data_IF_019878359748
#
_entry.id   IF_019878359748
#
_cell.length_a   1.000
_cell.length_b   1.000
_cell.length_c   1.000
_cell.angle_alpha   90.00
_cell.angle_beta   90.00
_cell.angle_gamma   90.00
#
_symmetry.space_group_name_H-M   'P 1'
#
loop_
_entity.id
_entity.type
_entity.pdbx_description
1 polymer ?
#
# COMPACT_ATOMS: atom_id res chain seq x y z
N UNK A 1 -4.24 -34.00 -5.50
CA UNK A 1 -3.89 -33.28 -6.16
C UNK A 1 -5.26 -32.75 -6.06
N UNK A 2 -6.15 -31.38 -5.59
CA UNK A 2 -7.39 -30.90 -5.89
C UNK A 2 -7.07 -30.02 -7.21
N UNK A 3 -7.65 -30.60 -8.44
CA UNK A 3 -7.81 -29.83 -9.31
C UNK A 3 -8.61 -28.59 -9.03
N UNK A 4 -7.86 -27.48 -9.12
CA UNK A 4 -8.08 -25.58 -9.12
C UNK A 4 -9.64 -26.17 -10.71
N UNK A 5 -10.64 -25.64 -10.01
CA UNK A 5 -11.71 -25.83 -11.65
C UNK A 5 -11.32 -24.22 -11.89
N UNK A 6 -10.61 -23.72 -13.36
CA UNK A 6 -10.61 -22.51 -13.61
C UNK A 6 -12.13 -22.30 -13.86
N UNK A 7 -12.55 -21.24 -12.51
CA UNK A 7 -13.71 -20.28 -12.99
C UNK A 7 -13.96 -20.44 -14.38
N UNK A 8 -14.79 -20.74 -15.09
CA UNK A 8 -15.67 -20.59 -16.64
C UNK A 8 -15.49 -18.88 -16.34
N UNK A 9 -14.83 -18.15 -17.37
CA UNK A 9 -15.04 -16.46 -17.45
C UNK A 9 -16.26 -16.36 -17.30
N UNK A 10 -16.42 -15.37 -15.92
CA UNK A 10 -18.08 -15.34 -16.00
C UNK A 10 -18.53 -14.53 -16.51
N UNK A 11 -19.99 -14.42 -17.14
CA UNK A 11 -20.49 -13.73 -18.02
C UNK A 11 -20.79 -12.12 -17.19
N UNK A 12 -20.21 -12.05 -16.59
CA UNK A 12 -20.23 -10.26 -16.43
C UNK A 12 -19.44 -9.71 -16.67
N UNK A 13 -19.62 -8.00 -17.33
CA UNK A 13 -18.44 -7.39 -17.50
C UNK A 13 -17.50 -6.76 -16.51
N UNK A 14 -16.92 -5.40 -17.21
CA UNK A 14 -16.22 -4.78 -15.95
C UNK A 14 -17.36 -4.15 -15.51
N UNK A 15 -17.99 -3.46 -16.60
CA UNK A 15 -19.49 -2.18 -16.37
C UNK A 15 -20.94 -3.43 -15.18
N UNK A 16 -20.84 -4.48 -15.44
CA UNK A 16 -21.96 -5.14 -14.67
C UNK A 16 -20.76 -5.32 -13.25
N UNK A 17 -19.87 -5.77 -12.81
CA UNK A 17 -19.32 -6.39 -11.73
C UNK A 17 -19.29 -4.59 -10.95
N UNK A 18 -18.66 -3.37 -11.70
CA UNK A 18 -18.72 -2.17 -10.84
C UNK A 18 -20.16 -1.92 -10.52
N UNK A 19 -21.23 -2.10 -11.07
CA UNK A 19 -22.33 -1.74 -11.29
C UNK A 19 -23.04 -2.59 -9.98
N UNK A 20 -22.92 -3.73 -9.84
CA UNK A 20 -23.25 -4.47 -8.59
C UNK A 20 -22.32 -4.15 -7.12
N UNK A 21 -21.25 -3.86 -7.41
CA UNK A 21 -19.83 -3.12 -6.16
C UNK A 21 -20.22 -1.83 -6.13
N UNK A 22 -20.84 -0.90 -6.68
CA UNK A 22 -20.98 0.35 -6.76
C UNK A 22 -21.57 0.97 -4.88
N UNK A 23 -22.85 0.30 -4.67
CA UNK A 23 -23.45 0.62 -3.13
C UNK A 23 -21.94 0.43 -1.80
N UNK A 24 -22.02 -0.89 -1.90
CA UNK A 24 -20.97 -1.45 -1.55
C UNK A 24 -19.59 -0.63 -1.63
N UNK A 25 -19.47 -0.10 -2.10
CA UNK A 25 -17.54 1.12 -2.44
C UNK A 25 -18.15 1.97 -1.81
N UNK A 26 -19.61 2.86 -2.19
CA UNK A 26 -19.61 4.06 -1.27
C UNK A 26 -19.75 4.02 0.03
N UNK A 27 -20.41 2.46 0.53
CA UNK A 27 -20.53 2.33 2.07
C UNK A 27 -19.11 2.24 2.72
N UNK A 28 -17.99 1.41 1.93
CA UNK A 28 -16.55 1.75 1.88
C UNK A 28 -16.04 2.54 2.56
N UNK A 29 -16.10 3.60 1.60
CA UNK A 29 -15.54 4.75 1.44
C UNK A 29 -15.90 5.71 2.91
N UNK A 30 -17.06 5.39 3.45
CA UNK A 30 -17.99 5.67 4.29
C UNK A 30 -17.46 5.40 5.69
N UNK A 31 -17.72 4.19 5.74
CA UNK A 31 -17.01 3.76 6.97
C UNK A 31 -15.32 3.47 7.50
N UNK A 32 -14.49 4.09 6.20
CA UNK A 32 -12.83 4.28 6.14
C UNK A 32 -12.85 5.57 6.68
N UNK A 33 -14.02 6.52 6.38
CA UNK A 33 -13.07 7.91 6.29
C UNK A 33 -12.82 8.52 4.91
N UNK A 34 -13.03 7.44 3.78
CA UNK A 34 -11.88 7.80 2.70
C UNK A 34 -12.37 8.95 2.05
N UNK A 35 -11.74 9.74 1.42
CA UNK A 35 -12.88 11.11 0.88
C UNK A 35 -12.90 10.63 -0.71
N UNK A 36 -11.78 10.15 -1.49
CA UNK A 36 -12.52 9.93 -2.67
C UNK A 36 -11.30 8.73 -3.48
N UNK A 37 -11.92 7.76 -4.33
CA UNK A 37 -11.27 6.80 -4.95
C UNK A 37 -10.88 6.96 -6.82
N UNK A 38 -10.38 6.19 -7.47
CA UNK A 38 -10.00 6.24 -8.82
C UNK A 38 -10.04 4.59 -8.90
N UNK A 39 -10.63 4.66 -9.95
CA UNK A 39 -11.40 2.69 -10.07
C UNK A 39 -11.09 2.36 -11.73
N UNK A 40 -9.93 2.34 -12.09
CA UNK A 40 -9.51 1.64 -13.14
C UNK A 40 -9.71 -0.14 -13.20
N UNK A 41 -10.63 -0.54 -14.52
CA UNK A 41 -10.40 -2.02 -14.61
C UNK A 41 -10.07 -2.19 -16.43
N UNK A 42 -9.42 -3.52 -16.34
CA UNK A 42 -9.24 -3.90 -17.47
C UNK A 42 -9.20 -5.37 -18.27
N UNK A 43 -9.72 -5.47 -19.18
CA UNK A 43 -9.57 -7.03 -19.74
C UNK A 43 -9.46 -7.19 -21.14
N UNK A 44 -9.58 -8.67 -21.52
CA UNK A 44 -10.09 -9.06 -22.94
C UNK A 44 -10.99 -8.12 -23.53
N UNK A 45 -11.90 -7.91 -23.27
CA UNK A 45 -13.39 -7.66 -23.53
C UNK A 45 -13.17 -5.38 -23.75
N UNK A 46 -11.71 -4.85 -23.18
CA UNK A 46 -11.95 -3.44 -23.13
C UNK A 46 -11.07 -3.25 -21.54
N UNK A 47 -10.92 -1.75 -21.77
CA UNK A 47 -10.82 -0.96 -20.60
C UNK A 47 -12.00 -0.37 -19.69
N UNK A 48 -12.36 -0.56 -18.67
CA UNK A 48 -12.84 0.67 -18.07
C UNK A 48 -12.36 1.32 -16.94
N UNK A 49 -12.67 2.49 -17.43
CA UNK A 49 -12.37 3.93 -16.35
C UNK A 49 -13.20 4.32 -15.63
N UNK A 50 -13.79 3.47 -14.58
CA UNK A 50 -14.96 4.02 -14.11
C UNK A 50 -14.62 5.39 -12.61
N UNK A 51 -14.76 6.31 -13.45
CA UNK A 51 -14.20 7.46 -12.77
C UNK A 51 -13.83 7.77 -11.16
N UNK A 52 -14.74 8.42 -10.56
CA UNK A 52 -14.35 8.96 -9.38
C UNK A 52 -15.14 9.15 -8.20
N UNK A 53 -14.87 8.20 -7.08
CA UNK A 53 -16.30 8.65 -6.02
C UNK A 53 -15.81 9.26 -5.80
N UNK A 54 -16.52 10.16 -4.50
CA UNK A 54 -16.41 11.24 -3.66
C UNK A 54 -15.74 12.17 -4.40
N UNK A 55 -14.49 13.06 -3.41
CA UNK A 55 -14.19 13.94 -3.51
C UNK A 55 -12.32 13.99 -3.79
N UNK A 56 -11.96 14.99 -4.40
CA UNK A 56 -10.35 15.22 -4.26
C UNK A 56 -10.08 16.29 -3.32
N UNK A 57 -11.15 17.29 -3.22
CA UNK A 57 -11.51 18.32 -2.29
C UNK A 57 -12.67 18.59 -1.55
N UNK A 58 -12.60 17.97 -0.23
CA UNK A 58 -13.79 18.04 0.66
C UNK A 58 -14.37 19.47 0.59
N UNK A 59 -13.37 20.05 0.85
CA UNK A 59 -13.98 21.96 1.23
C UNK A 59 -14.93 22.15 -0.10
N UNK A 60 -14.22 22.07 -1.26
CA UNK A 60 -14.67 22.63 -2.14
C UNK A 60 -15.77 21.80 -3.37
N UNK A 61 -15.87 20.47 -2.50
CA UNK A 61 -16.58 19.64 -3.24
C UNK A 61 -16.17 18.87 -4.82
N UNK A 62 -14.72 19.08 -4.83
CA UNK A 62 -14.14 19.09 -6.41
C UNK A 62 -14.27 17.41 -6.40
N UNK A 63 -14.81 16.83 -7.87
CA UNK A 63 -14.46 15.56 -8.01
C UNK A 63 -12.89 14.95 -8.63
N UNK A 64 -12.34 14.13 -8.53
CA UNK A 64 -11.16 13.78 -8.88
C UNK A 64 -11.43 14.06 -10.64
N UNK A 65 -10.75 13.75 -11.72
CA UNK A 65 -10.69 13.50 -12.45
C UNK A 65 -9.35 13.06 -13.04
N UNK A 66 -9.09 13.27 -14.67
CA UNK A 66 -8.00 12.45 -15.32
C UNK A 66 -6.79 12.51 -14.79
N UNK A 67 -6.75 13.69 -14.59
CA UNK A 67 -5.47 14.68 -14.22
C UNK A 67 -5.37 14.84 -12.77
N UNK A 68 -6.27 14.15 -11.91
CA UNK A 68 -6.02 14.01 -10.40
C UNK A 68 -4.97 13.30 -10.41
N UNK A 69 -3.63 13.65 -9.26
CA UNK A 69 -2.68 12.99 -8.68
C UNK A 69 -2.62 12.04 -7.77
N UNK A 70 -2.75 10.85 -7.06
CA UNK A 70 -2.76 9.97 -5.87
C UNK A 70 -1.48 9.78 -5.74
N UNK A 71 -1.52 9.45 -4.69
CA UNK A 71 0.20 8.82 -4.03
C UNK A 71 -0.44 7.19 -4.32
N UNK A 72 0.40 6.56 -4.32
CA UNK A 72 0.86 5.63 -4.82
C UNK A 72 1.48 4.29 -3.01
N UNK A 73 1.54 5.15 -2.32
CA UNK A 73 2.16 4.51 -0.78
C UNK A 73 2.75 3.67 -1.19
N UNK A 74 2.79 1.94 -0.58
CA UNK A 74 3.63 0.89 -0.44
C UNK A 74 3.83 0.56 -1.84
N UNK A 75 2.98 0.74 -2.83
CA UNK A 75 3.60 0.38 -3.96
C UNK A 75 4.28 1.06 -4.51
N UNK A 76 5.01 2.27 -4.30
CA UNK A 76 6.28 2.82 -4.54
C UNK A 76 7.86 1.66 -4.11
N UNK A 77 7.68 0.91 -3.48
CA UNK A 77 8.27 -0.30 -3.19
C UNK A 77 8.43 -0.70 -4.32
N UNK A 78 7.94 -1.31 -4.96
CA UNK A 78 8.26 -2.42 -6.48
C UNK A 78 9.02 -1.36 -6.92
N UNK A 79 8.48 -0.09 -7.88
CA UNK A 79 9.39 0.92 -8.40
C UNK A 79 10.21 0.98 -7.55
N UNK A 80 10.60 1.33 -6.47
CA UNK A 80 11.98 1.39 -5.68
C UNK A 80 12.75 0.37 -5.96
N UNK A 81 12.20 -1.04 -5.81
CA UNK A 81 13.10 -2.21 -6.02
C UNK A 81 12.94 -2.58 -7.43
N UNK A 82 12.66 -1.83 -8.48
CA UNK A 82 12.72 -1.89 -9.71
C UNK A 82 14.07 -0.82 -10.34
N UNK A 83 13.93 0.30 -9.84
CA UNK A 83 14.95 1.38 -10.11
C UNK A 83 16.45 0.69 -9.87
N UNK A 84 16.05 -0.07 -8.62
CA UNK A 84 17.48 -0.50 -8.06
C UNK A 84 17.72 -1.62 -8.88
N UNK A 85 17.15 -2.63 -9.04
CA UNK A 85 17.06 -3.89 -9.82
C UNK A 85 17.67 -3.53 -11.46
N UNK A 86 16.50 -3.10 -11.78
CA UNK A 86 16.53 -2.55 -13.41
C UNK A 86 17.04 -1.44 -13.98
N UNK A 87 16.83 -0.43 -12.70
CA UNK A 87 17.16 1.06 -13.32
C UNK A 87 18.27 1.81 -14.18
N UNK A 88 19.61 1.44 -12.82
CA UNK A 88 20.64 2.16 -13.05
C UNK A 88 22.30 1.94 -12.28
N UNK A 89 21.50 0.96 -11.20
CA UNK A 89 22.92 0.47 -10.18
C UNK A 89 23.42 -0.74 -10.23
N UNK A 90 22.79 -1.54 -10.40
CA UNK A 90 23.22 -3.35 -10.29
C UNK A 90 23.72 -3.49 -11.96
N UNK A 91 22.43 -3.19 -12.71
CA UNK A 91 23.29 -3.42 -14.03
C UNK A 91 24.54 -3.03 -14.40
N UNK A 92 24.53 -2.09 -13.65
CA UNK A 92 25.84 -1.30 -14.04
C UNK A 92 26.85 -0.91 -13.09
N UNK A 93 26.83 -2.20 -12.42
CA UNK A 93 28.04 -2.83 -11.62
C UNK A 93 27.66 -1.45 -10.70
N UNK A 94 27.30 0.05 -10.00
CA UNK A 94 27.67 0.89 -9.65
C UNK A 94 27.53 0.24 -7.96
N UNK A 95 26.31 -0.72 -7.65
CA UNK A 95 25.44 -1.14 -6.54
C UNK A 95 25.70 -2.15 -6.60
N UNK A 96 26.04 -3.53 -5.67
CA UNK A 96 25.47 -4.87 -5.36
C UNK A 96 24.58 -4.90 -4.48
N UNK A 97 23.68 -6.39 -5.02
CA UNK A 97 22.37 -6.03 -3.35
C UNK A 97 23.35 -6.86 -2.23
N UNK A 98 24.17 -6.75 -2.05
CA UNK A 98 25.08 -7.75 -0.71
C UNK A 98 25.99 -6.09 -0.44
N UNK A 99 25.86 -5.15 -0.98
CA UNK A 99 26.49 -3.87 -0.46
C UNK A 99 25.83 -3.39 0.86
N UNK A 100 26.40 -3.06 2.36
CA UNK A 100 25.91 -2.95 3.15
C UNK A 100 25.58 -1.13 3.10
N UNK A 101 24.18 -0.86 3.74
CA UNK A 101 23.79 0.04 3.63
C UNK A 101 24.72 1.06 4.16
N UNK A 102 25.21 0.98 4.87
CA UNK A 102 26.40 1.95 5.36
C UNK A 102 27.71 2.46 4.52
N UNK A 103 27.53 2.39 3.42
CA UNK A 103 28.37 2.44 2.47
C UNK A 103 28.12 3.93 1.70
N UNK A 104 26.23 3.72 1.62
CA UNK A 104 25.72 5.23 1.04
C UNK A 104 25.21 5.70 1.84
N UNK A 105 24.91 5.65 3.14
CA UNK A 105 24.14 6.59 4.07
C UNK A 105 25.38 6.62 5.43
N UNK A 106 26.28 7.80 5.59
CA UNK A 106 27.08 8.40 6.30
C UNK A 106 26.59 8.33 7.70
N UNK A 107 25.81 8.62 7.97
CA UNK A 107 24.98 8.45 9.17
C UNK A 107 24.59 7.06 10.03
N UNK A 108 24.94 6.39 8.97
CA UNK A 108 24.63 4.78 9.34
C UNK A 108 25.97 3.84 9.82
N UNK A 109 27.42 4.69 9.45
CA UNK A 109 28.36 4.01 9.37
C UNK A 109 28.93 3.86 11.23
N UNK A 110 29.32 2.56 11.74
CA UNK A 110 29.19 2.17 12.82
C UNK A 110 27.82 1.81 13.71
N UNK A 111 26.27 2.02 13.15
CA UNK A 111 25.49 1.57 13.59
C UNK A 111 24.98 0.00 13.48
N UNK A 112 24.62 -0.78 14.36
CA UNK A 112 24.13 -2.27 13.79
C UNK A 112 23.73 -2.41 12.18
N UNK A 113 22.40 -1.61 12.61
CA UNK A 113 21.36 -1.26 11.31
C UNK A 113 22.16 -1.11 9.98
N UNK A 114 23.47 -0.26 10.18
CA UNK A 114 24.17 0.20 8.74
C UNK A 114 24.59 -1.19 8.09
N UNK A 115 25.15 -2.46 8.71
CA UNK A 115 25.50 -3.30 8.96
C UNK A 115 24.05 -4.04 7.23
N UNK A 116 23.21 -4.13 7.41
CA UNK A 116 22.04 -4.67 6.60
C UNK A 116 22.57 -4.32 5.04
N UNK A 117 22.20 -5.09 4.01
CA UNK A 117 23.07 -4.95 2.79
C UNK A 117 21.43 -4.50 2.06
N UNK A 118 21.52 -4.15 1.08
CA UNK A 118 20.57 -3.77 0.15
C UNK A 118 19.33 -4.72 0.14
N UNK A 119 19.52 -6.27 -0.07
CA UNK A 119 18.69 -7.38 -0.42
C UNK A 119 18.61 -7.24 1.06
N UNK A 120 18.80 -7.43 1.71
CA UNK A 120 17.91 -7.80 3.73
C UNK A 120 17.03 -6.50 3.52
N UNK A 121 16.99 -5.35 2.91
CA UNK A 121 16.12 -4.36 3.56
C UNK A 121 15.12 -4.51 2.64
N UNK A 122 15.33 -4.65 1.14
CA UNK A 122 14.02 -4.73 0.35
C UNK A 122 13.48 -6.27 0.14
N UNK A 123 14.23 -6.95 0.54
CA UNK A 123 13.18 -8.15 1.30
C UNK A 123 12.56 -8.47 2.35
N UNK A 124 12.55 -7.25 3.11
CA UNK A 124 12.11 -7.11 4.53
C UNK A 124 13.30 -8.44 5.64
N UNK A 125 13.97 -8.68 5.60
CA UNK A 125 14.97 -9.49 6.31
C UNK A 125 15.61 -9.23 7.50
N UNK A 126 15.85 -8.20 7.55
CA UNK A 126 16.32 -7.24 8.76
C UNK A 126 16.00 -7.88 9.60
N UNK A 127 14.59 -7.89 10.70
CA UNK A 127 14.50 -8.88 11.80
C UNK A 127 14.47 -7.37 12.58
N UNK A 128 13.72 -6.38 11.74
CA UNK A 128 13.73 -4.89 13.00
C UNK A 128 12.03 -4.71 13.12
N UNK A 129 11.59 -4.27 14.55
CA UNK A 129 10.78 -4.23 14.50
C UNK A 129 9.57 -2.89 13.85
N UNK A 130 8.47 -3.24 13.43
CA UNK A 130 7.48 -2.65 12.67
C UNK A 130 7.30 -1.43 13.29
N UNK A 131 7.53 -0.07 12.60
CA UNK A 131 7.29 1.19 13.50
C UNK A 131 6.34 2.29 12.90
N UNK A 132 5.54 1.45 12.33
CA UNK A 132 5.11 2.65 11.33
C UNK A 132 4.52 3.98 11.41
N UNK A 133 3.94 3.52 12.72
CA UNK A 133 3.32 4.89 13.98
C UNK A 133 4.09 6.10 13.74
N UNK A 134 5.71 5.59 13.56
CA UNK A 134 6.34 6.45 14.06
C UNK A 134 6.39 7.85 12.64
N UNK A 135 5.84 7.15 11.19
CA UNK A 135 5.77 7.68 10.05
C UNK A 135 4.74 8.22 9.82
N UNK A 136 3.38 7.84 9.88
CA UNK A 136 2.29 8.70 9.52
C UNK A 136 1.60 8.89 10.55
N UNK A 137 1.30 10.26 10.58
CA UNK A 137 0.36 10.76 11.68
C UNK A 137 -0.73 10.90 11.30
N UNK A 138 -1.63 11.28 11.66
CA UNK A 138 -3.19 11.64 11.50
C UNK A 138 -3.25 12.76 10.01
N UNK A 139 -4.18 12.48 9.48
CA UNK A 139 -4.98 13.37 8.18
C UNK A 139 -3.76 13.67 7.42
N UNK A 140 -2.61 12.75 6.85
CA UNK A 140 -1.97 12.46 5.73
C UNK A 140 -0.71 13.29 6.17
N UNK A 141 -0.42 13.83 7.42
CA UNK A 141 0.75 14.09 8.02
C UNK A 141 2.09 12.99 7.81
N UNK A 142 3.16 13.67 7.47
CA UNK A 142 4.22 12.77 7.95
C UNK A 142 5.05 13.28 9.08
N UNK A 143 5.28 12.78 9.94
CA UNK A 143 5.35 12.90 11.60
C UNK A 143 7.36 13.20 11.47
N UNK A 144 7.85 12.17 10.60
CA UNK A 144 9.53 12.66 10.34
C UNK A 144 9.43 13.27 8.99
N UNK A 145 10.79 13.85 8.78
CA UNK A 145 11.47 13.80 7.85
C UNK A 145 12.30 12.80 6.86
N UNK A 146 12.85 12.61 6.61
CA UNK A 146 13.50 11.26 5.68
C UNK A 146 14.82 11.29 6.52
N UNK A 147 15.56 12.21 6.89
CA UNK A 147 16.99 12.58 7.85
C UNK A 147 16.24 12.01 9.31
N UNK A 148 15.40 12.57 9.68
CA UNK A 148 14.71 11.91 11.03
C UNK A 148 14.73 10.27 10.60
N UNK A 149 14.14 9.70 9.93
CA UNK A 149 13.51 8.75 9.45
C UNK A 149 15.25 7.18 9.24
N UNK A 150 15.99 8.26 8.45
CA UNK A 150 17.65 7.48 8.87
C UNK A 150 17.45 7.14 10.16
N UNK A 151 17.68 8.11 11.29
CA UNK A 151 18.06 8.38 12.79
C UNK A 151 17.27 7.71 13.12
N UNK A 152 16.00 7.06 13.14
CA UNK A 152 15.25 5.81 13.68
C UNK A 152 15.68 5.17 13.47
N UNK A 153 15.83 4.67 11.72
CA UNK A 153 16.23 3.79 11.63
C UNK A 153 17.49 2.85 12.33
N UNK A 154 18.62 3.92 12.28
CA UNK A 154 19.47 3.57 12.84
C UNK A 154 19.68 2.91 14.54
N UNK A 155 18.72 3.53 15.58
CA UNK A 155 18.43 3.07 16.64
C UNK A 155 16.90 1.87 16.94
N UNK A 156 16.88 1.23 15.42
CA UNK A 156 15.20 0.38 15.45
C UNK A 156 16.14 -1.22 16.29
N UNK A 157 15.36 -1.07 16.89
CA UNK A 157 16.18 -3.07 17.49
C UNK A 157 15.28 -4.42 16.56
N UNK A 158 16.11 -4.83 16.73
CA UNK A 158 15.41 -6.04 16.59
C UNK A 158 14.85 -6.91 16.81
N UNK A 159 13.46 -7.08 16.65
CA UNK A 159 12.52 -8.41 16.89
C UNK A 159 12.78 -9.56 16.69
N UNK A 160 13.65 -9.71 15.70
CA UNK A 160 13.67 -11.37 15.59
C UNK A 160 15.03 -11.29 14.89
N UNK A 161 15.50 -12.38 15.08
CA UNK A 161 17.68 -12.47 14.43
C UNK A 161 17.14 -11.88 12.76
N UNK A 162 18.08 -11.44 12.08
CA UNK A 162 18.23 -11.28 10.79
C UNK A 162 18.05 -12.39 9.97
N UNK A 163 17.18 -12.09 8.74
CA UNK A 163 17.61 -13.31 8.00
C UNK A 163 17.23 -14.15 8.21
N UNK A 164 16.29 -14.32 9.02
CA UNK A 164 15.48 -15.73 9.68
C UNK A 164 13.76 -15.57 9.24
N UNK A 165 13.02 -14.51 9.40
CA UNK A 165 11.66 -14.45 9.15
C UNK A 165 11.54 -12.81 7.69
N UNK A 166 10.47 -13.12 7.67
CA UNK A 166 9.95 -11.55 6.96
C UNK A 166 9.32 -10.89 7.38
N UNK A 167 9.92 -9.63 8.25
CA UNK A 167 9.18 -8.52 8.80
C UNK A 167 9.15 -7.38 7.95
N UNK A 168 7.88 -6.92 7.89
CA UNK A 168 7.28 -5.75 7.06
C UNK A 168 8.08 -3.99 7.99
N UNK A 169 8.94 -3.39 6.92
CA UNK A 169 9.25 -2.51 7.71
C UNK A 169 9.84 -1.63 6.59
N UNK A 170 9.21 -0.35 7.15
CA UNK A 170 9.30 0.88 6.46
C UNK A 170 10.29 1.84 6.14
N UNK A 171 10.86 1.40 7.69
CA UNK A 171 12.21 2.52 7.53
C UNK A 171 13.88 1.86 6.65
N UNK A 172 14.02 0.41 6.44
CA UNK A 172 14.67 0.01 5.64
C UNK A 172 14.37 0.41 4.15
N UNK A 173 12.73 0.45 3.81
CA UNK A 173 12.64 1.12 2.40
C UNK A 173 13.15 2.46 2.17
N UNK A 174 13.09 3.36 3.44
CA UNK A 174 13.36 4.58 3.52
C UNK A 174 15.08 4.29 3.18
N UNK A 175 15.72 3.68 4.43
CA UNK A 175 17.11 4.28 3.93
C UNK A 175 17.78 3.41 2.40
N UNK A 176 17.53 2.52 1.73
CA UNK A 176 17.62 2.31 0.31
C UNK A 176 17.46 3.49 -0.87
N UNK A 177 16.24 4.52 0.46
CA UNK A 177 16.09 5.90 -1.01
C UNK A 177 14.78 5.78 -1.56
N UNK A 178 14.03 4.77 -1.09
CA UNK A 178 12.76 4.66 -1.03
C UNK A 178 11.73 6.05 -0.73
N UNK A 179 10.74 6.18 -0.86
CA UNK A 179 10.09 7.17 -0.61
C UNK A 179 8.85 6.45 -0.21
N UNK A 180 8.12 6.26 1.23
CA UNK A 180 6.80 5.83 1.47
C UNK A 180 5.39 6.71 1.27
N UNK A 181 5.97 7.66 0.90
CA UNK A 181 4.82 9.43 1.62
C UNK A 181 3.32 8.53 0.78
N UNK A 182 2.05 8.51 1.86
CA UNK A 182 1.09 7.68 1.82
C UNK A 182 0.27 8.13 0.82
N UNK A 183 -0.51 6.88 -0.20
CA UNK A 183 -2.06 7.09 0.35
C UNK A 183 -1.84 5.83 -0.31
N UNK A 184 -3.48 4.94 -0.13
CA UNK A 184 -3.56 3.72 -0.27
C UNK A 184 -3.75 3.45 -1.20
N UNK A 185 -3.44 2.61 -2.00
CA UNK A 185 -3.42 2.12 -3.75
C UNK A 185 -2.97 0.20 -3.85
N UNK A 186 -3.77 -0.24 -4.70
CA UNK A 186 -4.16 -1.60 -5.29
C UNK A 186 -4.08 -1.84 -6.19
N UNK A 187 -3.77 -2.93 -6.71
CA UNK A 187 -3.30 -3.49 -8.26
C UNK A 187 -3.96 -5.07 -8.05
N UNK A 188 -4.32 -5.46 -8.42
CA UNK A 188 -5.33 -6.89 -8.27
C UNK A 188 -4.83 -7.24 -9.93
N UNK A 189 -3.92 -7.56 -10.61
CA UNK A 189 -3.34 -9.10 -11.46
C UNK A 189 -3.89 -10.18 -11.85
N UNK A 190 -4.83 -10.60 -12.78
CA UNK A 190 -5.13 -12.19 -13.02
C UNK A 190 -4.34 -12.28 -14.80
N UNK A 191 -3.59 -12.75 -14.60
CA UNK A 191 -2.52 -12.71 -15.39
C UNK A 191 -3.54 -14.18 -16.76
N UNK A 192 -4.03 -14.89 -16.15
CA UNK A 192 -4.90 -15.91 -16.50
C UNK A 192 -6.03 -15.41 -17.70
N UNK A 193 -6.82 -14.26 -16.97
CA UNK A 193 -7.64 -13.56 -17.45
C UNK A 193 -7.61 -12.37 -18.45
N UNK A 194 -6.21 -11.85 -18.62
CA UNK A 194 -5.39 -10.95 -19.26
C UNK A 194 -5.90 -9.66 -18.35
N UNK A 195 -6.39 -9.31 -17.02
CA UNK A 195 -7.11 -8.80 -17.07
C UNK A 195 -7.03 -8.09 -15.19
N UNK A 196 -7.00 -6.88 -14.80
CA UNK A 196 -6.28 -6.17 -13.95
C UNK A 196 -7.85 -5.08 -13.11
N UNK A 197 -7.37 -4.48 -11.65
CA UNK A 197 -7.96 -4.09 -11.77
C UNK A 197 -6.81 -3.08 -10.88
N UNK A 198 -7.18 -1.46 -10.46
CA UNK A 198 -6.35 -0.45 -10.44
C UNK A 198 -7.44 0.27 -9.37
N UNK A 199 -7.13 0.80 -7.94
CA UNK A 199 -7.83 1.35 -6.87
C UNK A 199 -6.87 2.57 -6.61
N UNK A 200 -7.04 3.85 -6.47
CA UNK A 200 -6.56 4.81 -6.31
C UNK A 200 -7.48 5.65 -4.71
N UNK A 201 -6.97 5.54 -3.72
CA UNK A 201 -7.29 6.73 -2.47
C UNK A 201 -6.21 7.59 -2.39
N UNK A 202 -6.91 8.96 -1.87
CA UNK A 202 -6.44 9.98 -1.53
C UNK A 202 -6.13 10.50 -0.43
N UNK A 203 -6.39 9.63 0.13
CA UNK A 203 -6.24 9.80 1.88
C UNK A 203 -5.56 8.15 2.20
N UNK A 204 -4.77 8.09 3.80
CA UNK A 204 -4.87 7.28 4.54
C UNK A 204 -5.92 7.13 5.81
N UNK A 205 -6.84 6.95 5.60
CA UNK A 205 -8.13 7.33 6.42
C UNK A 205 -8.26 6.06 7.25
N UNK A 206 -9.39 5.54 8.01
CA UNK A 206 -9.45 4.41 9.32
C UNK A 206 -8.94 3.01 8.69
N UNK A 207 -9.09 3.05 7.49
CA UNK A 207 -8.75 1.73 6.75
C UNK A 207 -8.57 1.63 5.53
N UNK A 208 -7.96 0.68 4.81
CA UNK A 208 -7.75 0.60 3.25
C UNK A 208 -8.67 0.08 2.36
N UNK A 209 -9.36 1.46 1.99
CA UNK A 209 -10.55 1.72 1.06
C UNK A 209 -10.21 0.61 -0.38
N UNK A 210 -8.87 1.03 -0.61
CA UNK A 210 -8.51 0.37 -1.87
C UNK A 210 -8.75 -0.87 -2.33
N UNK A 211 -8.01 -1.52 -1.16
CA UNK A 211 -7.96 -3.18 -1.00
C UNK A 211 -9.32 -3.91 -0.91
N UNK A 212 -10.27 -3.19 0.04
CA UNK A 212 -11.66 -3.53 -0.21
C UNK A 212 -12.73 -3.04 -1.32
N UNK A 213 -11.93 -2.26 -1.62
CA UNK A 213 -12.91 -1.90 -3.24
C UNK A 213 -12.57 -2.84 -4.24
N UNK A 214 -11.20 -3.29 -4.28
CA UNK A 214 -10.50 -3.83 -5.22
C UNK A 214 -11.34 -5.56 -5.14
N UNK A 215 -10.98 -5.98 -3.31
CA UNK A 215 -11.61 -7.48 -3.72
C UNK A 215 -13.15 -7.33 -3.85
N UNK A 216 -14.12 -6.39 -3.09
CA UNK A 216 -15.75 -6.51 -4.01
C UNK A 216 -15.53 -6.57 -5.35
N UNK A 217 -14.69 -5.80 -5.76
CA UNK A 217 -14.44 -5.60 -7.56
C UNK A 217 -14.26 -7.00 -8.00
N UNK A 218 -13.61 -7.70 -7.51
CA UNK A 218 -13.14 -8.51 -7.89
C UNK A 218 -14.19 -10.33 -7.19
N UNK A 219 -14.94 -10.16 -6.08
CA UNK A 219 -16.28 -11.07 -6.03
C UNK A 219 -17.26 -10.79 -7.12
N UNK A 220 -17.92 -9.45 -7.58
CA UNK A 220 -18.46 -9.01 -8.04
C UNK A 220 -18.23 -9.62 -9.72
N UNK A 221 -16.98 -9.36 -10.35
CA UNK A 221 -16.87 -9.93 -11.38
C UNK A 221 -16.41 -11.43 -11.77
N UNK A 222 -15.73 -12.15 -10.77
CA UNK A 222 -15.62 -13.59 -10.73
C UNK A 222 -17.15 -14.51 -10.33
N UNK A 223 -17.79 -13.56 -9.55
CA UNK A 223 -18.74 -14.35 -9.09
C UNK A 223 -20.17 -14.01 -9.36
N UNK A 224 -20.38 -12.96 -9.61
CA UNK A 224 -21.53 -12.24 -9.41
C UNK A 224 -22.21 -11.61 -8.44
N UNK A 225 -21.65 -11.84 -7.76
CA UNK A 225 -21.94 -11.79 -6.14
C UNK A 225 -21.26 -11.05 -5.63
N UNK A 226 -21.66 -10.36 -3.90
CA UNK A 226 -20.65 -9.88 -3.26
C UNK A 226 -20.98 -10.68 -1.87
N UNK A 227 -20.42 -11.68 -1.51
CA UNK A 227 -20.66 -12.28 -0.10
C UNK A 227 -19.19 -12.70 0.40
N UNK A 228 -18.45 -11.71 1.28
CA UNK A 228 -19.34 -12.16 3.12
C UNK A 228 -19.77 -10.49 2.77
N UNK A 229 -20.37 -10.31 4.39
CA UNK A 229 -20.82 -8.70 4.73
C UNK A 229 -19.32 -7.33 4.86
N UNK A 230 -18.81 -7.73 3.69
CA UNK A 230 -17.78 -6.58 3.95
C UNK A 230 -17.39 -4.96 5.18
N UNK A 231 -18.46 -4.49 4.72
CA UNK A 231 -19.14 -2.88 5.31
C UNK A 231 -18.82 -3.55 6.71
N UNK A 232 -19.82 -4.97 7.14
CA UNK A 232 -19.22 -4.89 8.66
C UNK A 232 -17.54 -5.28 9.50
N UNK A 233 -17.21 -5.90 8.50
CA UNK A 233 -15.58 -5.83 8.36
C UNK A 233 -14.51 -4.72 8.12
N UNK A 234 -14.87 -4.03 7.29
CA UNK A 234 -14.53 -3.05 6.83
C UNK A 234 -14.64 -1.63 8.05
N UNK A 235 -15.97 -1.72 8.80
CA UNK A 235 -16.07 -0.71 10.18
C UNK A 235 -15.51 -1.28 11.19
N UNK A 236 -15.53 -2.58 11.60
CA UNK A 236 -14.54 -3.40 12.84
C UNK A 236 -12.94 -3.13 12.16
N UNK A 237 -12.35 -3.23 11.16
CA UNK A 237 -11.13 -2.25 10.89
C UNK A 237 -10.72 -1.29 11.36
N UNK A 238 -11.67 -0.52 10.80
CA UNK A 238 -11.55 1.13 11.07
C UNK A 238 -11.83 1.42 12.51
N UNK A 239 -12.64 0.84 13.45
CA UNK A 239 -12.63 1.05 14.18
C UNK A 239 -11.21 0.84 15.38
N UNK A 240 -10.67 -0.31 15.24
CA UNK A 240 -9.86 -0.85 15.53
C UNK A 240 -8.67 -0.28 15.16
N UNK A 241 -8.18 0.45 14.00
CA UNK A 241 -7.03 1.78 13.68
C UNK A 241 -7.51 2.95 14.38
N UNK A 242 -8.64 3.35 14.55
CA UNK A 242 -8.67 4.58 15.24
C UNK A 242 -8.36 4.47 17.04
N UNK A 243 -9.28 3.32 17.48
CA UNK A 243 -8.56 3.05 18.60
C UNK A 243 -6.68 3.00 19.15
N UNK A 244 -6.68 2.41 18.26
CA UNK A 244 -5.23 2.29 17.94
C UNK A 244 -3.98 3.92 17.85
N UNK A 245 -5.03 4.31 17.27
CA UNK A 245 -4.65 5.89 16.98
C UNK A 245 -4.75 6.55 17.93
N UNK A 246 -5.66 6.61 18.69
CA UNK A 246 -6.08 7.62 20.17
C UNK A 246 -4.74 7.02 21.35
N UNK A 247 -4.43 5.64 21.18
CA UNK A 247 -3.73 5.37 22.32
C UNK A 247 -2.64 5.62 21.93
N UNK A 248 -1.61 5.90 20.41
CA UNK A 248 -0.90 6.91 20.43
C UNK A 248 -0.89 7.89 21.18
N UNK A 249 -1.84 8.88 20.14
CA UNK A 249 -1.68 9.91 20.83
C UNK A 249 -1.88 10.46 22.42
N UNK A 250 -2.75 9.93 23.09
CA UNK A 250 -2.84 9.69 24.40
C UNK A 250 -1.59 9.19 24.82
N UNK A 251 -0.52 8.76 24.63
CA UNK A 251 0.63 8.83 25.11
C UNK A 251 1.54 9.79 24.46
N UNK A 252 1.25 10.45 23.20
CA UNK A 252 2.38 11.81 22.92
C UNK A 252 1.90 13.17 24.08
N UNK A 253 0.58 13.10 24.53
CA UNK A 253 -0.36 14.18 24.88
C UNK A 253 0.40 14.17 26.33
N UNK A 254 1.29 13.11 27.14
CA UNK A 254 1.75 13.22 28.30
C UNK A 254 3.35 13.50 28.32
#
# INVERSE_FOLDING_TARGET
>A
MTRLTVVRACKATWQDALSLAKPTIAQICVETGTPGLAIGMFGPCGKVLDGYHGYRDIGKKILPDADTVFNLGSMCKGFTALVLAVGCLVADGKVHWDDCIDRFIQDLRGTPNGKFTIRDLLSHRSGLCRSDGLLFGSDNRLLLTKSQGIDVFAQLDAARPPRQDFLYNNFGYHAVGGNNIGCSSTVYLFPELQSGIVVLGNALAHSDATDWTAQVLTEAYLCGIIDPPFCQYVASAALKWTSAMESVQAVLDK
#
